data_IF_451595748487
#
_entry.id   IF_451595748487
#
_cell.length_a   1.000
_cell.length_b   1.000
_cell.length_c   1.000
_cell.angle_alpha   90.00
_cell.angle_beta   90.00
_cell.angle_gamma   90.00
#
_symmetry.space_group_name_H-M   'P 1'
#
loop_
_entity.id
_entity.type
_entity.pdbx_description
1 polymer ?
#
# COMPACT_ATOMS: atom_id res chain seq x y z
N UNK A 1 -7.33 -0.10 -6.71
CA UNK A 1 -6.53 -0.78 -5.41
C UNK A 1 -6.37 -1.93 -5.07
N UNK A 2 -5.22 -2.44 -4.98
CA UNK A 2 -5.40 -4.08 -4.76
C UNK A 2 -4.09 -4.12 -3.50
N UNK A 3 -4.79 -5.53 -2.83
CA UNK A 3 -4.60 -5.44 -1.24
C UNK A 3 -4.93 -7.05 -1.52
N UNK A 4 -3.73 -7.93 -0.36
CA UNK A 4 -3.97 -8.97 0.00
C UNK A 4 -3.84 -9.31 1.48
N UNK A 5 -3.84 -10.78 1.97
CA UNK A 5 -3.86 -11.33 3.09
C UNK A 5 -2.73 -12.14 3.28
N UNK A 6 -1.60 -12.21 3.98
CA UNK A 6 -1.25 -13.51 3.53
C UNK A 6 -0.56 -13.56 4.89
N UNK A 7 -0.23 -15.28 5.27
CA UNK A 7 -0.07 -15.78 6.49
C UNK A 7 1.67 -15.66 6.99
N UNK A 8 1.80 -15.04 8.05
CA UNK A 8 2.56 -14.24 8.74
C UNK A 8 4.49 -14.90 8.56
N UNK A 9 4.17 -16.34 8.18
CA UNK A 9 5.22 -16.98 8.12
C UNK A 9 5.51 -16.63 6.37
N UNK A 10 4.82 -16.80 6.13
CA UNK A 10 5.14 -16.52 4.54
C UNK A 10 6.14 -15.11 4.64
N UNK A 11 7.46 -15.36 3.65
CA UNK A 11 8.51 -13.73 3.08
C UNK A 11 7.69 -12.63 2.94
N UNK A 12 8.31 -11.60 3.57
CA UNK A 12 7.77 -10.31 3.18
C UNK A 12 7.97 -10.18 1.36
N UNK A 13 9.10 -10.65 0.67
CA UNK A 13 9.12 -10.41 -0.60
C UNK A 13 8.15 -11.05 -1.15
N UNK A 14 8.06 -11.92 -0.98
CA UNK A 14 6.99 -13.32 -1.89
C UNK A 14 5.73 -12.49 -1.68
N UNK A 15 5.06 -12.19 -0.87
CA UNK A 15 3.94 -11.41 -0.45
C UNK A 15 3.69 -10.22 -1.60
N UNK A 16 5.08 -9.39 -1.31
CA UNK A 16 4.99 -8.61 -2.36
C UNK A 16 5.00 -8.71 -3.97
N UNK A 17 5.70 -9.62 -3.91
CA UNK A 17 5.60 -10.24 -5.55
C UNK A 17 4.32 -10.80 -6.19
N UNK A 18 3.33 -11.39 -5.00
CA UNK A 18 2.02 -11.85 -5.52
C UNK A 18 0.95 -10.84 -5.17
N UNK A 19 1.44 -9.87 -4.47
CA UNK A 19 0.81 -8.60 -4.45
C UNK A 19 0.66 -7.38 -5.61
N UNK A 20 1.91 -7.23 -6.34
CA UNK A 20 1.96 -6.58 -7.64
C UNK A 20 1.43 -7.34 -8.74
N UNK A 21 1.87 -8.76 -8.97
CA UNK A 21 1.19 -9.38 -9.94
C UNK A 21 -0.34 -9.24 -9.98
N UNK A 22 -0.72 -9.86 -8.68
CA UNK A 22 -2.38 -9.50 -8.41
C UNK A 22 -2.67 -7.89 -8.92
N UNK A 23 -1.87 -6.97 -8.61
CA UNK A 23 -2.21 -5.67 -8.79
C UNK A 23 -2.25 -5.47 -10.21
N UNK A 24 -1.35 -6.02 -11.38
CA UNK A 24 -1.67 -6.05 -12.42
C UNK A 24 -2.43 -6.77 -13.02
N UNK A 25 -3.04 -7.71 -13.15
CA UNK A 25 -3.69 -8.44 -13.09
C UNK A 25 -5.48 -7.66 -13.76
N UNK A 26 -5.26 -7.12 -12.02
CA UNK A 26 -6.70 -6.22 -11.86
C UNK A 26 -6.74 -4.74 -12.70
N UNK A 27 -5.12 -4.73 -13.45
CA UNK A 27 -5.29 -3.17 -14.05
C UNK A 27 -5.09 -2.23 -13.00
N UNK A 28 -4.84 -2.10 -11.99
CA UNK A 28 -4.37 -1.42 -11.00
C UNK A 28 -2.52 -0.65 -11.25
N UNK A 29 -2.13 -1.44 -12.07
CA UNK A 29 -0.95 -1.56 -11.98
C UNK A 29 -0.74 -1.67 -14.08
N UNK A 30 0.00 -0.01 -14.50
CA UNK A 30 0.46 -0.33 -16.08
C UNK A 30 1.96 0.07 -16.13
N UNK A 31 2.34 -0.67 -17.26
CA UNK A 31 3.63 -0.11 -17.81
C UNK A 31 4.40 1.00 -17.50
N UNK A 32 5.38 1.16 -16.75
CA UNK A 32 5.76 2.20 -16.96
C UNK A 32 5.53 3.07 -15.41
N UNK A 33 4.20 2.83 -14.83
CA UNK A 33 4.80 2.99 -13.67
C UNK A 33 5.59 2.98 -12.56
N UNK A 34 5.94 3.85 -11.76
CA UNK A 34 6.40 4.24 -10.39
C UNK A 34 6.10 3.55 -9.23
N UNK A 35 5.95 2.17 -8.98
CA UNK A 35 5.88 1.81 -7.21
C UNK A 35 6.61 2.25 -6.35
N UNK A 36 6.31 2.93 -5.28
CA UNK A 36 7.32 2.75 -4.19
C UNK A 36 7.01 1.82 -2.93
N UNK A 37 8.12 1.61 -2.81
CA UNK A 37 7.68 0.41 -1.73
C UNK A 37 9.44 0.67 -0.79
N UNK A 38 8.94 0.10 0.63
CA UNK A 38 10.08 0.02 1.96
C UNK A 38 11.33 -0.50 1.25
N UNK A 39 12.60 0.07 2.53
CA UNK A 39 14.17 -0.27 1.96
C UNK A 39 14.00 -1.68 2.45
N UNK A 40 13.11 -2.58 3.32
CA UNK A 40 12.67 -4.43 3.29
C UNK A 40 12.88 -4.88 1.91
N UNK A 41 12.33 -4.23 0.83
CA UNK A 41 11.83 -4.80 -0.24
C UNK A 41 13.38 -4.90 -0.89
N UNK A 42 14.22 -4.31 -0.83
CA UNK A 42 15.53 -4.40 -1.24
C UNK A 42 16.35 -5.77 -1.62
N UNK A 43 16.83 -5.32 -2.94
CA UNK A 43 17.26 -6.72 -3.90
C UNK A 43 17.16 -6.35 -5.32
N UNK A 44 18.21 -7.04 -6.12
CA UNK A 44 18.22 -7.33 -7.51
C UNK A 44 17.21 -8.07 -7.45
N UNK A 45 16.67 -8.61 -7.02
CA UNK A 45 16.01 -10.06 -7.81
C UNK A 45 14.56 -9.36 -7.59
N UNK A 46 13.87 -8.76 -7.04
CA UNK A 46 12.28 -7.99 -6.47
C UNK A 46 12.71 -7.08 -7.32
N UNK A 47 13.74 -5.91 -7.78
CA UNK A 47 13.66 -4.92 -8.79
C UNK A 47 13.80 -5.69 -10.77
N UNK A 48 14.33 -6.87 -10.14
CA UNK A 48 14.20 -7.57 -11.76
C UNK A 48 12.83 -7.98 -12.44
N UNK A 49 11.96 -8.64 -10.67
CA UNK A 49 10.87 -9.37 -10.96
C UNK A 49 9.72 -8.17 -11.07
N UNK A 50 9.93 -6.86 -10.85
CA UNK A 50 8.97 -5.79 -10.88
C UNK A 50 9.51 -5.09 -12.25
N UNK A 51 10.52 -5.09 -12.86
CA UNK A 51 10.30 -4.62 -14.39
C UNK A 51 10.52 -5.52 -15.01
N UNK A 52 10.70 -7.02 -15.27
CA UNK A 52 10.47 -7.96 -16.16
C UNK A 52 9.13 -8.49 -16.15
N UNK A 53 9.13 -8.63 -15.32
CA UNK A 53 7.35 -9.63 -15.08
C UNK A 53 6.28 -8.72 -15.05
N UNK A 54 6.04 -7.61 -14.30
CA UNK A 54 5.42 -6.34 -13.56
C UNK A 54 5.15 -5.28 -14.72
N UNK A 55 6.70 -5.15 -15.29
CA UNK A 55 7.06 -3.36 -16.11
C UNK A 55 6.40 -2.50 -15.14
N UNK A 56 7.05 -2.58 -14.12
CA UNK A 56 7.00 -1.35 -13.33
C UNK A 56 8.50 -0.96 -12.57
N UNK A 57 8.58 0.24 -12.15
CA UNK A 57 9.83 0.81 -11.61
C UNK A 57 9.44 0.61 -10.34
N UNK A 58 10.16 -0.48 -9.71
CA UNK A 58 10.42 -0.31 -8.04
C UNK A 58 11.53 0.76 -7.60
N UNK A 59 10.84 1.95 -6.66
CA UNK A 59 11.76 2.93 -6.34
C UNK A 59 11.60 2.20 -4.26
N UNK A 60 12.58 2.82 -3.64
CA UNK A 60 12.89 2.60 -2.61
C UNK A 60 13.92 3.62 -2.01
N UNK A 61 13.36 3.93 -0.70
CA UNK A 61 15.25 4.74 -0.10
C UNK A 61 15.81 3.44 -0.47
N UNK A 62 17.25 4.49 -0.49
CA UNK A 62 18.65 3.68 -0.34
C UNK A 62 19.04 3.75 1.07
N UNK A 63 19.79 2.26 0.96
CA UNK A 63 20.45 1.88 2.03
C UNK A 63 21.81 3.11 2.61
N UNK A 64 21.72 2.67 3.62
CA UNK A 64 23.83 3.52 3.95
C UNK A 64 24.64 3.03 3.17
N UNK A 65 24.80 2.03 3.00
CA UNK A 65 26.04 1.41 1.93
C UNK A 65 25.63 1.40 0.55
N UNK A 66 24.40 1.95 0.36
CA UNK A 66 23.69 2.22 -1.50
C UNK A 66 24.71 3.51 -2.10
N UNK A 67 24.56 3.72 -2.78
CA UNK A 67 24.73 5.47 -3.91
C UNK A 67 23.60 5.55 -3.67
N UNK A 68 23.38 6.61 -3.61
CA UNK A 68 21.77 7.22 -3.90
C UNK A 68 21.50 7.71 -5.10
N UNK A 69 20.48 6.80 -5.49
CA UNK A 69 20.16 6.90 -6.60
C UNK A 69 19.03 7.27 -7.30
N UNK A 70 18.33 7.46 -5.90
CA UNK A 70 16.53 8.43 -5.67
C UNK A 70 16.99 9.52 -4.75
N UNK A 71 16.25 10.72 -5.06
CA UNK A 71 15.99 11.70 -4.02
C UNK A 71 15.66 11.98 -2.81
N UNK A 72 15.16 12.71 -2.32
CA UNK A 72 14.67 12.90 -1.18
C UNK A 72 13.14 12.39 -1.42
N UNK A 73 12.87 11.28 -0.62
CA UNK A 73 11.55 10.27 -0.83
C UNK A 73 10.76 10.40 0.70
N UNK A 74 11.34 11.41 1.59
CA UNK A 74 10.47 12.00 3.24
C UNK A 74 9.14 11.96 2.73
N UNK A 75 9.10 13.22 1.65
CA UNK A 75 7.69 13.41 1.47
C UNK A 75 6.53 12.34 1.22
N UNK A 76 6.76 11.20 -0.10
CA UNK A 76 6.16 10.46 -0.46
C UNK A 76 6.10 9.40 1.04
N UNK A 77 7.11 9.25 2.16
CA UNK A 77 6.83 8.19 2.96
C UNK A 77 5.90 8.65 3.95
N UNK A 78 6.02 9.89 4.20
CA UNK A 78 5.07 10.98 5.14
C UNK A 78 3.35 10.44 4.38
N UNK A 79 3.22 10.20 2.77
CA UNK A 79 2.17 9.83 2.76
C UNK A 79 1.39 8.58 3.27
N UNK A 80 2.27 7.55 2.93
CA UNK A 80 2.38 6.52 3.35
C UNK A 80 1.95 5.85 4.66
N UNK A 81 2.71 6.99 5.54
CA UNK A 81 2.78 6.72 7.02
C UNK A 81 1.45 6.86 7.49
N UNK A 82 1.01 8.18 6.94
CA UNK A 82 -0.96 9.03 7.18
C UNK A 82 -2.03 7.96 6.86
N UNK A 83 -1.73 7.12 5.86
CA UNK A 83 -2.31 6.12 5.25
C UNK A 83 -2.71 4.86 6.61
N UNK A 84 -1.23 4.16 6.95
CA UNK A 84 -1.34 3.46 7.86
C UNK A 84 -1.91 4.01 9.03
N UNK A 85 -1.40 5.13 9.73
CA UNK A 85 -2.36 5.59 10.35
C UNK A 85 -3.74 6.13 10.13
N UNK A 86 -4.07 6.23 9.37
CA UNK A 86 -6.00 6.59 9.17
C UNK A 86 -6.42 5.28 9.11
N UNK A 87 -5.70 3.46 8.69
CA UNK A 87 -6.07 2.95 9.08
C UNK A 87 -6.29 2.06 9.84
N UNK A 88 -5.36 2.41 10.77
CA UNK A 88 -4.85 1.69 12.56
C UNK A 88 -5.64 2.34 13.29
N UNK A 89 -5.45 3.70 13.23
CA UNK A 89 -5.98 4.68 14.35
C UNK A 89 -8.02 4.84 13.94
N UNK A 90 -7.78 5.52 13.09
CA UNK A 90 -9.51 5.70 12.75
C UNK A 90 -10.03 4.64 12.60
N UNK A 91 -9.42 3.78 11.57
CA UNK A 91 -10.29 2.42 11.32
C UNK A 91 -9.92 1.52 12.11
N UNK A 92 -9.53 1.46 13.15
CA UNK A 92 -9.10 0.59 14.01
C UNK A 92 -8.97 -0.78 13.01
N UNK A 93 -8.11 -1.20 11.66
CA UNK A 93 -7.60 -1.97 11.64
C UNK A 93 -6.76 -3.40 11.95
N UNK A 94 -6.16 -2.96 13.02
CA UNK A 94 -5.55 -3.90 13.88
C UNK A 94 -6.67 -5.00 14.83
N UNK A 95 -7.77 -3.92 15.38
CA UNK A 95 -8.81 -4.73 16.06
C UNK A 95 -10.11 -4.64 14.92
N UNK A 96 -10.00 -5.57 14.46
CA UNK A 96 -10.94 -5.55 13.26
C UNK A 96 -11.94 -6.86 13.62
N UNK A 97 -11.73 -7.58 14.88
CA UNK A 97 -12.79 -8.01 15.31
C UNK A 97 -12.94 -9.88 14.68
N UNK A 98 -12.26 -9.66 13.52
CA UNK A 98 -12.59 -11.24 12.53
C UNK A 98 -12.00 -12.42 13.19
N UNK A 99 -13.09 -13.64 13.57
CA UNK A 99 -11.87 -14.57 14.72
C UNK A 99 -12.21 -15.87 13.29
N UNK A 100 -12.44 -15.72 11.70
CA UNK A 100 -11.86 -16.93 10.80
C UNK A 100 -10.83 -15.78 10.09
N UNK A 101 -10.26 -16.81 8.94
CA UNK A 101 -9.64 -16.26 8.08
C UNK A 101 -10.76 -15.23 7.54
N UNK A 102 -11.90 -16.16 6.57
CA UNK A 102 -12.89 -15.26 6.08
C UNK A 102 -13.46 -13.75 6.85
N UNK A 103 -13.58 -13.93 8.06
CA UNK A 103 -14.09 -12.86 8.54
C UNK A 103 -13.23 -11.74 8.86
N UNK A 104 -11.97 -12.32 8.86
CA UNK A 104 -10.42 -11.63 9.00
C UNK A 104 -10.98 -10.39 7.44
N UNK A 105 -11.09 -11.29 6.41
CA UNK A 105 -10.59 -10.77 5.32
C UNK A 105 -12.14 -9.45 4.63
N UNK A 106 -13.28 -9.72 5.30
CA UNK A 106 -14.30 -9.56 4.81
C UNK A 106 -14.01 -7.87 6.12
N UNK A 107 -13.38 -8.00 7.42
CA UNK A 107 -13.77 -6.37 8.31
C UNK A 107 -12.05 -5.83 7.54
N UNK A 108 -11.37 -6.96 7.18
CA UNK A 108 -9.76 -5.55 6.23
C UNK A 108 -10.59 -5.22 4.84
N UNK A 109 -11.29 -6.02 4.37
CA UNK A 109 -11.60 -5.09 3.03
C UNK A 109 -12.97 -4.03 3.57
N UNK A 110 -13.61 -4.35 4.64
CA UNK A 110 -14.40 -2.70 4.76
C UNK A 110 -13.81 -1.78 5.41
N UNK A 111 -12.76 -1.60 6.14
CA UNK A 111 -11.89 -0.86 6.43
C UNK A 111 -11.36 -0.20 4.98
N UNK A 112 -10.61 -0.81 4.28
CA UNK A 112 -10.09 -0.42 2.94
C UNK A 112 -11.09 0.22 1.93
N UNK A 113 -11.99 -0.58 2.06
CA UNK A 113 -13.20 0.61 1.17
C UNK A 113 -13.73 1.92 1.81
N UNK A 114 -13.88 1.73 3.20
CA UNK A 114 -14.40 2.88 3.67
C UNK A 114 -13.41 4.15 3.63
N UNK A 115 -12.27 3.85 3.81
CA UNK A 115 -10.67 4.99 3.44
C UNK A 115 -11.20 5.39 1.82
N UNK A 116 -11.11 4.24 0.99
CA UNK A 116 -11.35 4.46 -0.43
C UNK A 116 -12.34 5.56 -1.01
N UNK A 117 -14.01 5.02 -0.28
CA UNK A 117 -14.61 6.03 -0.27
C UNK A 117 -14.89 7.29 0.35
N UNK A 118 -13.42 7.59 1.42
CA UNK A 118 -13.68 8.92 1.92
C UNK A 118 -12.76 9.71 1.37
N UNK A 119 -11.74 9.18 0.22
CA UNK A 119 -10.93 10.38 -0.25
C UNK A 119 -11.60 10.07 -1.63
N UNK A 120 -12.22 9.25 -2.64
CA UNK A 120 -12.97 9.58 -3.17
C UNK A 120 -14.06 11.02 -3.01
N UNK A 121 -14.66 10.56 -1.86
CA UNK A 121 -15.96 11.87 -1.41
C UNK A 121 -14.88 12.95 -1.65
N UNK A 122 -13.97 13.28 -0.66
CA UNK A 122 -12.73 14.37 -0.32
C UNK A 122 -12.82 14.98 -1.39
N UNK A 123 -12.20 14.35 -2.82
CA UNK A 123 -11.91 14.36 -3.85
C UNK A 123 -12.80 15.13 -4.51
N UNK A 124 -14.29 14.59 -4.36
CA UNK A 124 -15.01 15.16 -5.14
C UNK A 124 -15.89 16.37 -4.75
N UNK A 125 -15.74 16.34 -3.59
CA UNK A 125 -15.97 17.87 -2.74
C UNK A 125 -14.92 18.92 -2.95
N UNK A 126 -13.74 18.50 -3.02
CA UNK A 126 -12.94 19.76 -3.14
C UNK A 126 -12.44 19.59 -1.60
N UNK A 127 -12.19 18.56 -0.69
CA UNK A 127 -11.21 19.18 0.18
C UNK A 127 -10.23 18.85 0.29
N UNK A 128 -9.51 19.63 1.34
CA UNK A 128 -7.89 19.93 1.09
C UNK A 128 -6.65 18.47 1.54
N UNK A 129 -7.69 17.98 2.70
CA UNK A 129 -7.30 16.52 3.11
C UNK A 129 -7.71 15.67 2.36
N UNK A 130 -7.47 14.83 1.62
CA UNK A 130 -8.25 13.92 0.97
C UNK A 130 -8.52 12.74 1.58
N UNK A 131 -7.76 12.10 2.84
CA UNK A 131 -7.75 11.40 3.79
C UNK A 131 -8.63 11.84 5.11
N UNK A 132 -8.67 12.75 5.17
CA UNK A 132 -9.73 13.54 6.26
C UNK A 132 -10.97 12.51 6.64
N UNK A 133 -11.00 11.84 7.81
CA UNK A 133 -12.23 10.92 8.36
C UNK A 133 -13.16 11.63 9.17
N UNK A 134 -12.44 13.18 9.54
CA UNK A 134 -13.70 13.77 10.50
C UNK A 134 -14.98 14.63 9.81
N UNK A 135 -14.87 14.53 8.57
CA UNK A 135 -16.54 14.96 8.19
C UNK A 135 -17.71 14.02 8.12
N UNK A 136 -17.06 12.61 8.74
CA UNK A 136 -17.79 11.48 8.99
C UNK A 136 -18.30 11.03 10.76
N UNK A 137 -17.03 11.71 11.21
CA UNK A 137 -17.50 11.46 12.77
C UNK A 137 -18.57 12.20 13.40
N UNK A 138 -19.89 11.83 13.64
CA UNK A 138 -20.78 12.17 14.26
C UNK A 138 -21.12 11.78 15.29
#
# INVERSE_FOLDING_TARGET
MAWCLADPKIGEREVAQDLLGHARDLGALRDGMIVLADKGLAGREMERYAADQVKVLLVRPDRKDEPRRYGNLGGMRQWIESVNDTLKGQLDLERHGGRTPAGVYVRVAQRLLAMAAAIWHNWRTGADDLRSLIAYDH
#
